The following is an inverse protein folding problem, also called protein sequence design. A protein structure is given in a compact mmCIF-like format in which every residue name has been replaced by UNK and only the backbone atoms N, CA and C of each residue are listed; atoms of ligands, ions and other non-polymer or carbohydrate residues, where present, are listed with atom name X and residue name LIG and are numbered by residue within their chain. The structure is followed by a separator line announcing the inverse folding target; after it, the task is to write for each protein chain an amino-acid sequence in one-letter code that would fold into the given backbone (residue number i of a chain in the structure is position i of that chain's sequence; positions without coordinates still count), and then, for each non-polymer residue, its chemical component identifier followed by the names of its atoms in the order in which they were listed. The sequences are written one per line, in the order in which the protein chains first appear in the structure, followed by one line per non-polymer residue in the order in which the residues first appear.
data_IF_604052236847
#
_entry.id   IF_604052236847
#
_cell.length_a   1.000
_cell.length_b   1.000
_cell.length_c   1.000
_cell.angle_alpha   90.00
_cell.angle_beta   90.00
_cell.angle_gamma   90.00
#
_symmetry.space_group_name_H-M   'P 1'
#
loop_
_entity.id
_entity.type
_entity.pdbx_description
1 polymer ?
#
# COMPACT_ATOMS: atom_id res chain seq x y z
N UNK A 1 -8.42 11.45 -2.31
CA UNK A 1 -7.96 10.23 -3.47
C UNK A 1 -8.38 8.35 -2.79
N UNK A 2 -7.95 8.73 -1.56
CA UNK A 2 -8.07 7.17 -0.65
C UNK A 2 -9.42 6.99 -0.64
N UNK A 3 -10.83 7.17 -0.96
CA UNK A 3 -12.18 6.67 -1.35
C UNK A 3 -12.49 5.92 -2.59
N UNK A 4 -11.58 6.93 -3.71
CA UNK A 4 -11.42 6.02 -4.90
C UNK A 4 -10.44 5.08 -5.02
N UNK A 5 -8.98 5.05 -4.21
CA UNK A 5 -8.05 4.07 -4.55
C UNK A 5 -8.77 2.70 -3.61
N UNK A 6 -9.46 2.99 -2.90
CA UNK A 6 -10.58 2.07 -2.14
C UNK A 6 -11.14 1.04 -2.90
N UNK A 7 -12.04 2.13 -3.49
CA UNK A 7 -12.93 1.34 -4.62
C UNK A 7 -12.85 0.66 -6.25
N UNK A 8 -11.44 1.25 -6.29
CA UNK A 8 -10.52 0.74 -7.16
C UNK A 8 -10.04 -0.41 -6.90
N UNK A 9 -9.10 -1.31 -5.67
CA UNK A 9 -8.48 -2.02 -4.90
C UNK A 9 -9.48 -3.09 -4.98
N UNK A 10 -10.89 -2.89 -4.11
CA UNK A 10 -11.90 -3.10 -3.98
C UNK A 10 -12.46 -3.90 -5.36
N UNK A 11 -12.74 -3.51 -6.36
CA UNK A 11 -12.96 -3.78 -7.69
C UNK A 11 -12.25 -4.69 -8.88
N UNK A 12 -10.71 -4.41 -8.37
CA UNK A 12 -9.66 -5.53 -9.30
C UNK A 12 -9.20 -6.18 -8.95
N UNK A 13 -8.93 -6.18 -6.99
CA UNK A 13 -8.28 -7.75 -6.67
C UNK A 13 -9.21 -7.55 -5.33
N UNK A 14 -8.38 -9.17 -4.66
CA UNK A 14 -9.25 -9.43 -3.20
C UNK A 14 -8.87 -9.17 -2.91
N UNK A 15 -7.93 -8.48 -2.24
CA UNK A 15 -7.18 -8.16 -1.25
C UNK A 15 -8.42 -6.63 -0.28
N UNK A 16 -7.78 -7.53 0.94
CA UNK A 16 -8.69 -7.06 2.01
C UNK A 16 -8.15 -5.35 2.27
N UNK A 17 -8.95 -4.19 2.44
CA UNK A 17 -8.61 -3.08 2.45
C UNK A 17 -9.13 -2.58 4.26
N UNK A 18 -8.12 -2.24 4.33
CA UNK A 18 -8.40 -2.04 6.07
C UNK A 18 -8.44 -0.61 6.17
N UNK A 19 -9.19 0.01 6.69
CA UNK A 19 -9.45 1.77 7.13
C UNK A 19 -9.06 2.01 8.62
N UNK A 20 -8.25 2.98 8.49
CA UNK A 20 -7.65 3.62 9.97
C UNK A 20 -8.04 5.03 9.62
N UNK A 21 -8.84 5.27 10.81
CA UNK A 21 -9.20 6.72 10.80
C UNK A 21 -9.39 7.41 12.33
N UNK A 22 -8.34 7.84 12.32
CA UNK A 22 -8.08 8.96 13.98
C UNK A 22 -8.30 10.25 13.80
N UNK A 23 -8.22 11.14 14.62
CA UNK A 23 -8.84 12.84 14.73
C UNK A 23 -7.79 13.68 13.92
N UNK A 24 -6.43 13.15 13.69
CA UNK A 24 -5.55 13.83 13.29
C UNK A 24 -5.46 13.18 11.44
N UNK A 25 -5.91 12.14 11.03
CA UNK A 25 -5.68 11.05 10.07
C UNK A 25 -6.24 10.25 9.56
N UNK A 26 -6.59 10.13 7.81
CA UNK A 26 -7.68 9.29 7.45
C UNK A 26 -6.20 8.55 6.54
N UNK A 27 -6.48 6.99 6.49
CA UNK A 27 -5.15 6.51 5.37
C UNK A 27 -6.00 4.68 5.32
N UNK A 28 -5.55 4.24 4.46
CA UNK A 28 -5.59 2.97 3.82
C UNK A 28 -4.81 2.06 4.37
N UNK A 29 -4.79 0.76 4.39
CA UNK A 29 -3.37 0.16 4.59
C UNK A 29 -4.36 -1.41 4.07
N UNK A 30 -3.16 -1.79 3.16
CA UNK A 30 -3.65 -3.48 2.40
C UNK A 30 -2.47 -3.97 2.93
N UNK A 31 -2.58 -4.97 3.25
CA UNK A 31 -1.68 -5.86 3.70
C UNK A 31 -1.50 -7.44 2.87
N UNK A 32 -0.29 -7.91 2.26
CA UNK A 32 -0.27 -8.83 1.57
C UNK A 32 1.08 -9.59 2.36
N UNK A 33 0.41 -11.07 3.15
CA UNK A 33 0.86 -12.28 3.19
C UNK A 33 1.32 -13.32 2.86
N UNK A 34 2.28 -13.40 2.47
CA UNK A 34 3.05 -15.10 1.86
C UNK A 34 3.75 -15.52 3.14
N UNK A 35 4.50 -16.47 2.76
CA UNK A 35 5.02 -17.65 3.84
C UNK A 35 6.80 -17.06 3.51
N UNK A 36 7.15 -16.10 2.97
CA UNK A 36 8.68 -15.64 3.10
C UNK A 36 8.25 -14.17 3.11
N UNK A 37 7.24 -13.10 3.05
CA UNK A 37 7.27 -11.82 3.06
C UNK A 37 6.16 -11.61 4.01
N UNK A 38 6.23 -10.60 4.57
CA UNK A 38 5.32 -9.45 5.17
C UNK A 38 5.21 -8.31 4.27
N UNK A 39 4.43 -7.66 3.89
CA UNK A 39 4.41 -6.75 2.69
C UNK A 39 2.61 -5.69 3.12
N UNK A 40 3.22 -4.44 2.73
CA UNK A 40 2.35 -3.67 3.42
C UNK A 40 1.96 -2.36 2.30
N UNK A 41 1.01 -1.80 1.77
CA UNK A 41 0.88 -0.74 0.97
C UNK A 41 -0.21 0.29 1.69
N UNK A 42 0.38 1.32 2.16
CA UNK A 42 -0.53 2.40 2.99
C UNK A 42 -0.12 3.29 2.55
N UNK A 43 -1.58 4.17 2.15
CA UNK A 43 -2.18 5.28 1.47
C UNK A 43 -2.04 6.77 2.50
N UNK A 44 -1.97 7.64 2.86
CA UNK A 44 -2.72 8.32 3.52
C UNK A 44 -3.58 9.92 2.99
N UNK A 45 -4.28 10.30 3.53
CA UNK A 45 -5.07 11.45 3.16
C UNK A 45 -4.24 12.99 2.32
N UNK A 46 -2.80 12.74 2.99
CA UNK A 46 -2.01 13.70 2.68
C UNK A 46 -1.58 13.69 1.54
N UNK A 47 -1.72 12.93 0.51
CA UNK A 47 -1.09 12.63 -0.77
C UNK A 47 -0.09 12.10 -0.73
N UNK A 48 0.89 11.14 0.18
CA UNK A 48 1.48 9.93 0.43
C UNK A 48 1.50 8.83 0.73
N UNK A 49 2.14 7.84 0.16
CA UNK A 49 2.14 6.61 0.39
C UNK A 49 3.49 5.71 0.94
N UNK A 50 3.32 4.55 1.22
CA UNK A 50 4.36 3.85 2.01
C UNK A 50 4.32 2.33 1.40
N UNK A 51 5.07 2.02 0.68
CA UNK A 51 5.93 0.42 0.30
C UNK A 51 6.27 -0.19 1.38
N UNK A 52 5.94 -1.10 1.73
CA UNK A 52 6.92 -2.19 2.91
C UNK A 52 6.70 -3.33 2.34
N UNK A 53 8.17 -4.44 2.33
CA UNK A 53 8.04 -5.76 2.14
C UNK A 53 9.55 -6.35 2.46
N UNK A 54 8.91 -6.83 3.57
CA UNK A 54 9.96 -7.26 4.66
C UNK A 54 10.23 -8.82 4.57
N UNK A 55 11.15 -9.42 4.37
CA UNK A 55 11.52 -11.16 4.40
C UNK A 55 11.66 -11.47 5.92
N UNK A 56 10.75 -12.57 5.61
CA UNK A 56 10.25 -12.71 7.39
C UNK A 56 11.74 -13.64 8.02
N UNK A 57 12.25 -14.59 7.21
CA UNK A 57 13.65 -15.05 7.71
C UNK A 57 14.83 -14.58 8.57
N UNK A 58 15.05 -13.48 7.51
CA UNK A 58 15.83 -12.29 7.75
C UNK A 58 16.05 -11.18 8.42
N UNK A 59 14.38 -10.35 7.87
CA UNK A 59 13.67 -9.82 9.33
C UNK A 59 14.36 -8.29 7.87
N UNK A 60 15.10 -8.52 6.97
CA UNK A 60 15.91 -7.05 6.21
C UNK A 60 14.91 -6.66 5.27
N UNK A 61 14.25 -5.61 5.02
CA UNK A 61 13.60 -4.84 4.07
C UNK A 61 13.93 -5.11 2.59
N UNK A 62 13.24 -5.59 1.67
CA UNK A 62 13.26 -5.93 0.32
C UNK A 62 13.22 -4.38 -0.22
N UNK A 63 11.65 -3.62 0.31
CA UNK A 63 11.44 -2.44 -0.24
C UNK A 63 10.96 -1.89 1.04
N UNK A 64 11.55 -0.67 1.23
CA UNK A 64 11.08 0.29 2.57
C UNK A 64 11.19 1.74 1.79
N UNK A 65 9.48 2.51 0.97
CA UNK A 65 9.89 3.60 0.53
C UNK A 65 8.33 4.18 0.73
N UNK A 66 8.83 5.41 0.88
CA UNK A 66 7.20 6.46 0.80
C UNK A 66 7.86 7.22 -0.04
N UNK A 67 6.85 7.36 -0.53
CA UNK A 67 6.73 8.29 -2.23
C UNK A 67 5.40 9.47 -1.65
N UNK A 68 5.75 10.90 -2.74
CA UNK A 68 4.29 11.25 -2.72
C UNK A 68 3.68 11.38 -4.08
N UNK A 69 2.48 11.57 -3.72
CA UNK A 69 1.70 11.64 -5.42
C UNK A 69 0.69 12.83 -5.59
N UNK A 70 0.44 13.03 -6.78
CA UNK A 70 -0.14 14.30 -6.99
C UNK A 70 -1.86 14.03 -7.92
N UNK A 71 -1.70 12.74 -8.51
CA UNK A 71 -2.64 12.45 -9.58
C UNK A 71 -3.24 10.79 -9.21
N UNK A 72 -4.21 10.13 -9.35
CA UNK A 72 -4.41 8.97 -9.18
C UNK A 72 -3.62 8.28 -9.93
N UNK A 73 -3.65 8.37 -11.20
CA UNK A 73 -2.37 7.42 -12.20
C UNK A 73 -1.12 7.40 -11.31
N UNK A 74 -0.64 8.21 -11.26
CA UNK A 74 0.35 8.30 -10.03
C UNK A 74 0.47 6.91 -8.99
N UNK A 75 -0.37 7.46 -8.27
CA UNK A 75 -1.02 6.55 -7.43
C UNK A 75 -0.62 4.92 -7.55
N UNK A 76 -1.79 4.89 -8.68
CA UNK A 76 -1.44 3.37 -9.81
C UNK A 76 -0.43 2.58 -10.05
N UNK A 77 0.46 3.69 -10.36
CA UNK A 77 1.83 3.40 -10.78
C UNK A 77 2.43 3.07 -9.83
N UNK A 78 2.80 3.95 -8.66
CA UNK A 78 3.77 3.19 -7.56
C UNK A 78 2.60 1.92 -6.72
N UNK A 79 1.48 1.72 -6.60
CA UNK A 79 0.82 0.67 -6.62
C UNK A 79 1.28 -0.72 -7.83
N UNK A 80 1.48 -0.38 -8.38
CA UNK A 80 2.08 -1.45 -9.63
C UNK A 80 3.29 -2.22 -9.31
N UNK A 81 4.39 -0.71 -9.19
CA UNK A 81 5.57 -1.04 -9.15
C UNK A 81 5.52 -1.76 -7.53
N UNK A 82 5.00 -1.46 -6.44
CA UNK A 82 4.76 -2.33 -5.30
C UNK A 82 4.55 -3.74 -5.26
N UNK A 83 3.36 -4.09 -6.63
CA UNK A 83 2.55 -5.33 -6.87
C UNK A 83 3.80 -6.28 -7.74
N UNK A 84 4.93 -5.44 -8.31
CA UNK A 84 5.60 -6.27 -9.37
C UNK A 84 6.80 -6.75 -7.77
N UNK A 85 6.81 -5.86 -6.58
CA UNK A 85 8.29 -6.21 -5.50
C UNK A 85 7.98 -7.41 -4.97
N UNK A 86 6.64 -7.74 -4.70
CA UNK A 86 5.70 -8.36 -3.69
C UNK A 86 6.00 -10.26 -4.50
N UNK A 87 5.79 -9.72 -5.99
CA UNK A 87 6.06 -11.36 -6.86
C UNK A 87 6.99 -11.96 -6.52
#
# INVERSE_FOLDING_TARGET
MLNKFKLWVSKHTDYTVIHNENDLSYSIIIDFEDDRYISRFTVWDDLSCMSEVMDVDTGLYKLNKRNEFSTFDELLDIFDDFMISIK
#
